data_IF_472422100268
#
_entry.id   IF_472422100268
#
_cell.length_a   1.000
_cell.length_b   1.000
_cell.length_c   1.000
_cell.angle_alpha   90.00
_cell.angle_beta   90.00
_cell.angle_gamma   90.00
#
_symmetry.space_group_name_H-M   'P 1'
#
loop_
_entity.id
_entity.type
_entity.pdbx_description
1 polymer ?
#
# COMPACT_ATOMS: atom_id res chain seq x y z
N UNK A 1 -32.08 -60.70 -24.40
CA UNK A 1 -33.36 -60.64 -24.72
C UNK A 1 -34.06 -60.23 -23.42
N UNK A 2 -34.28 -58.87 -23.05
CA UNK A 2 -35.61 -58.49 -23.05
C UNK A 2 -36.09 -58.72 -21.87
N UNK A 3 -36.03 -57.15 -20.60
CA UNK A 3 -36.40 -55.95 -20.64
C UNK A 3 -37.91 -56.04 -19.62
N UNK A 4 -38.40 -55.23 -18.99
CA UNK A 4 -39.54 -54.45 -17.93
C UNK A 4 -39.34 -54.71 -16.65
N UNK A 5 -39.30 -54.05 -16.09
CA UNK A 5 -39.98 -52.68 -15.45
C UNK A 5 -40.04 -52.33 -14.34
N UNK A 6 -38.99 -51.19 -14.10
CA UNK A 6 -39.09 -50.22 -12.66
C UNK A 6 -38.63 -49.14 -13.07
N UNK A 7 -39.21 -48.25 -13.72
CA UNK A 7 -39.60 -46.82 -13.54
C UNK A 7 -38.56 -46.06 -12.87
N UNK A 8 -37.54 -44.73 -13.09
CA UNK A 8 -36.72 -44.16 -13.13
C UNK A 8 -37.93 -43.09 -12.44
N UNK A 9 -37.76 -42.74 -11.36
CA UNK A 9 -38.99 -41.25 -11.35
C UNK A 9 -37.44 -40.07 -11.03
N UNK A 10 -37.73 -39.31 -11.71
CA UNK A 10 -37.18 -37.77 -11.29
C UNK A 10 -37.76 -37.02 -10.32
N UNK A 11 -37.07 -36.56 -9.47
CA UNK A 11 -37.49 -35.67 -8.36
C UNK A 11 -36.23 -34.86 -8.68
N UNK A 12 -37.05 -33.76 -9.14
CA UNK A 12 -36.73 -32.36 -9.25
C UNK A 12 -37.38 -32.21 -7.94
N UNK A 13 -36.58 -30.88 -7.64
CA UNK A 13 -36.92 -29.51 -6.32
C UNK A 13 -36.34 -30.52 -5.42
N UNK A 14 -35.31 -30.01 -4.76
CA UNK A 14 -34.98 -29.53 -3.60
C UNK A 14 -33.58 -28.35 -3.37
N UNK A 15 -34.36 -27.28 -4.21
CA UNK A 15 -33.64 -26.14 -4.38
C UNK A 15 -34.62 -25.39 -3.17
N UNK A 16 -34.20 -25.50 -1.56
CA UNK A 16 -34.63 -24.77 -0.47
C UNK A 16 -33.48 -24.43 0.30
N UNK A 17 -33.39 -22.80 -0.52
CA UNK A 17 -33.42 -21.68 0.28
C UNK A 17 -32.41 -21.92 1.36
N UNK A 18 -31.17 -22.26 0.94
CA UNK A 18 -30.23 -21.31 2.02
C UNK A 18 -30.21 -19.74 1.74
N UNK A 19 -31.62 -19.20 2.55
CA UNK A 19 -32.15 -17.96 2.83
C UNK A 19 -30.92 -17.04 2.50
N UNK A 20 -29.98 -16.16 1.46
CA UNK A 20 -29.83 -15.19 1.45
C UNK A 20 -30.21 -14.22 2.50
N UNK A 21 -30.12 -14.51 3.82
CA UNK A 21 -29.16 -13.61 4.41
C UNK A 21 -27.82 -12.82 4.19
N UNK A 22 -28.05 -12.21 3.28
CA UNK A 22 -27.20 -10.95 2.67
C UNK A 22 -26.40 -10.26 3.61
N UNK A 23 -24.71 -10.21 4.05
CA UNK A 23 -24.61 -9.53 4.94
C UNK A 23 -25.44 -7.80 5.17
N UNK A 24 -26.21 -7.94 5.85
CA UNK A 24 -26.52 -6.32 6.36
C UNK A 24 -26.24 -6.74 7.85
N UNK A 25 -24.79 -6.66 8.28
CA UNK A 25 -24.16 -6.24 9.30
C UNK A 25 -24.11 -4.71 9.27
N UNK A 26 -25.47 -3.66 9.68
CA UNK A 26 -25.62 -2.66 9.59
C UNK A 26 -24.21 -2.02 9.35
N UNK A 27 -24.50 -0.84 8.07
CA UNK A 27 -23.66 0.07 8.57
C UNK A 27 -24.49 1.13 9.63
N UNK A 28 -23.59 0.81 10.77
CA UNK A 28 -23.72 1.93 11.41
C UNK A 28 -23.04 3.33 10.68
N UNK A 29 -23.66 4.33 10.77
CA UNK A 29 -22.88 5.22 10.27
C UNK A 29 -21.38 5.26 11.12
N UNK A 30 -20.40 5.73 10.85
CA UNK A 30 -19.37 6.11 11.60
C UNK A 30 -19.48 7.85 11.83
N UNK A 31 -20.62 8.34 12.76
CA UNK A 31 -20.62 9.44 12.71
C UNK A 31 -19.60 10.57 13.15
N UNK A 32 -19.60 11.16 11.28
CA UNK A 32 -18.45 12.00 10.99
C UNK A 32 -18.44 13.32 11.78
N UNK A 33 -17.47 13.61 12.23
CA UNK A 33 -17.21 14.98 12.87
C UNK A 33 -18.08 16.11 12.65
N UNK A 34 -18.64 16.94 13.25
CA UNK A 34 -19.40 17.79 12.83
C UNK A 34 -18.89 19.08 12.05
N UNK A 35 -17.52 19.19 12.78
CA UNK A 35 -16.71 20.46 11.67
C UNK A 35 -16.35 19.84 10.30
N UNK A 36 -16.65 18.67 10.14
CA UNK A 36 -16.83 18.03 8.37
C UNK A 36 -17.21 18.88 7.59
N UNK A 37 -18.53 19.15 7.82
CA UNK A 37 -19.79 19.80 7.26
C UNK A 37 -19.40 21.09 6.99
N UNK A 38 -18.10 21.46 7.49
CA UNK A 38 -17.86 23.05 6.91
C UNK A 38 -16.99 22.89 6.27
N UNK A 39 -15.97 21.90 5.51
CA UNK A 39 -14.87 21.71 5.06
C UNK A 39 -15.55 21.48 3.37
N UNK A 40 -14.76 21.95 2.76
CA UNK A 40 -14.79 22.67 1.36
C UNK A 40 -14.42 21.16 -0.04
N UNK A 41 -15.13 20.73 0.12
CA UNK A 41 -15.12 18.67 -0.89
C UNK A 41 -15.49 19.26 -2.43
N UNK A 42 -14.71 18.62 -2.80
CA UNK A 42 -14.47 18.59 -4.64
C UNK A 42 -14.04 16.75 -5.09
N UNK A 43 -15.07 16.02 -4.64
CA UNK A 43 -15.01 14.90 -5.03
C UNK A 43 -16.00 14.37 -5.96
N UNK A 44 -14.97 14.23 -7.28
CA UNK A 44 -15.73 13.36 -8.16
C UNK A 44 -15.45 11.75 -8.42
N UNK A 45 -16.44 11.12 -9.00
CA UNK A 45 -16.18 10.03 -8.80
C UNK A 45 -16.44 8.91 -8.07
N UNK A 46 -16.10 9.23 -7.01
CA UNK A 46 -16.76 8.59 -5.42
C UNK A 46 -18.04 8.32 -5.07
N UNK A 47 -18.60 7.78 -5.63
CA UNK A 47 -20.29 7.63 -5.51
C UNK A 47 -20.08 7.35 -3.87
N UNK A 48 -21.44 7.90 -3.40
CA UNK A 48 -21.83 7.84 -1.85
C UNK A 48 -20.68 8.46 -0.68
N UNK A 49 -19.90 8.97 -1.26
CA UNK A 49 -18.80 9.45 -0.18
C UNK A 49 -19.01 10.22 0.59
N UNK A 50 -19.95 11.49 -0.37
CA UNK A 50 -19.89 12.31 0.76
C UNK A 50 -21.18 12.48 1.76
N UNK A 51 -22.41 11.34 1.35
CA UNK A 51 -23.48 10.85 2.20
C UNK A 51 -22.88 10.27 3.25
N UNK A 52 -22.06 8.96 2.95
CA UNK A 52 -21.45 8.17 4.22
C UNK A 52 -21.06 9.03 5.25
N UNK A 53 -20.91 10.47 5.23
CA UNK A 53 -20.52 11.99 6.17
C UNK A 53 -21.84 12.62 6.35
N UNK A 54 -22.93 11.94 5.80
CA UNK A 54 -24.11 13.39 6.45
C UNK A 54 -23.99 14.28 5.40
N UNK A 55 -23.30 14.77 4.94
CA UNK A 55 -23.01 15.89 3.53
C UNK A 55 -23.73 15.48 2.52
N UNK A 56 -25.21 16.28 1.62
CA UNK A 56 -25.37 16.12 0.90
C UNK A 56 -24.33 17.05 -0.27
N UNK A 57 -24.34 16.28 -1.41
CA UNK A 57 -23.35 16.33 -2.47
C UNK A 57 -24.04 17.61 -3.21
N UNK A 58 -25.22 18.06 -2.85
CA UNK A 58 -26.00 19.67 -3.66
C UNK A 58 -24.93 21.03 -2.66
N UNK A 59 -24.54 20.59 -1.49
CA UNK A 59 -24.62 21.66 -0.43
C UNK A 59 -22.75 22.03 -0.97
N UNK A 60 -23.04 23.30 -1.64
CA UNK A 60 -21.78 24.20 -2.16
C UNK A 60 -21.08 25.27 -1.27
N UNK A 61 -20.23 25.00 -0.50
CA UNK A 61 -19.22 25.59 0.35
C UNK A 61 -18.98 26.60 -0.51
N UNK A 62 -18.96 27.80 -0.69
CA UNK A 62 -19.18 29.28 -1.02
C UNK A 62 -17.47 29.45 -0.75
N UNK A 63 -16.64 29.52 -0.44
CA UNK A 63 -15.50 30.27 -0.23
C UNK A 63 -15.22 31.73 -1.14
N UNK A 64 -14.40 32.53 -0.16
CA UNK A 64 -14.42 34.11 -0.81
C UNK A 64 -13.15 33.92 -1.40
N UNK A 65 -13.20 34.70 -2.72
CA UNK A 65 -11.77 34.82 -3.62
C UNK A 65 -11.07 35.04 -2.69
N UNK A 66 -10.72 35.72 -1.58
CA UNK A 66 -9.38 35.62 -0.56
C UNK A 66 -9.54 34.24 0.45
N UNK A 67 -10.48 33.87 0.60
CA UNK A 67 -10.15 32.48 1.75
C UNK A 67 -9.88 31.09 0.31
N UNK A 68 -10.19 31.55 -1.00
CA UNK A 68 -9.61 30.51 -1.84
C UNK A 68 -8.31 30.30 -2.26
N UNK A 69 -7.93 32.02 -2.45
CA UNK A 69 -6.39 32.36 -2.48
C UNK A 69 -5.79 31.68 -1.58
N UNK A 70 -6.32 31.78 -0.55
CA UNK A 70 -5.07 31.78 0.63
C UNK A 70 -4.88 30.23 1.28
N UNK A 71 -6.13 29.16 1.23
CA UNK A 71 -6.27 28.28 1.26
C UNK A 71 -5.19 27.10 0.01
N UNK A 72 -5.45 27.77 -0.74
CA UNK A 72 -4.77 26.97 -2.34
C UNK A 72 -3.18 27.30 -2.09
N UNK A 73 -2.98 28.66 -1.52
CA UNK A 73 -1.67 28.79 -1.40
C UNK A 73 -1.04 28.13 -0.56
N UNK A 74 -1.82 28.26 0.76
CA UNK A 74 -0.98 27.04 1.95
C UNK A 74 -0.95 25.65 1.69
N UNK A 75 -2.11 25.30 0.70
CA UNK A 75 -2.07 23.89 0.69
C UNK A 75 -0.97 23.70 -0.96
N UNK A 76 -0.50 24.49 -1.55
CA UNK A 76 0.05 24.66 -2.51
C UNK A 76 1.70 24.31 -1.87
N UNK A 77 2.22 25.19 -1.09
CA UNK A 77 3.07 25.47 -0.36
C UNK A 77 3.57 24.34 0.56
N UNK A 78 2.61 23.42 1.19
CA UNK A 78 2.90 22.77 2.30
C UNK A 78 3.31 20.99 1.29
N UNK A 79 2.13 21.16 0.25
CA UNK A 79 2.46 20.22 -0.79
C UNK A 79 3.78 19.82 -1.30
N UNK A 80 4.18 21.11 -1.86
CA UNK A 80 5.48 21.88 -2.50
C UNK A 80 6.74 21.28 -1.85
N UNK A 81 6.65 21.56 0.12
CA UNK A 81 7.34 21.34 0.74
C UNK A 81 8.00 19.93 0.84
N UNK A 82 6.77 19.51 1.29
CA UNK A 82 6.84 17.57 0.99
C UNK A 82 7.28 16.84 0.03
N UNK A 83 6.95 17.43 -1.21
CA UNK A 83 7.05 16.76 -2.33
C UNK A 83 8.57 16.89 -2.65
N UNK A 84 9.34 18.33 -2.59
CA UNK A 84 10.51 18.60 -2.53
C UNK A 84 12.12 17.98 -1.18
N UNK A 85 11.28 17.35 -0.70
CA UNK A 85 11.93 16.59 0.37
C UNK A 85 12.20 14.64 -0.33
N UNK A 86 11.49 14.40 -1.05
CA UNK A 86 10.73 12.99 -1.68
C UNK A 86 11.96 12.81 -2.68
N UNK A 87 11.74 11.51 -2.76
CA UNK A 87 12.40 11.00 -4.08
C UNK A 87 12.29 11.14 -5.38
N UNK A 88 11.19 11.52 -5.56
CA UNK A 88 9.98 11.69 -7.23
C UNK A 88 10.75 13.22 -7.62
N UNK A 89 10.97 14.32 -6.39
CA UNK A 89 11.45 15.43 -6.95
C UNK A 89 12.78 15.32 -7.13
N UNK A 90 13.92 14.33 -6.53
CA UNK A 90 15.60 14.35 -6.93
C UNK A 90 15.08 13.97 -8.31
N UNK A 91 14.59 13.06 -8.60
CA UNK A 91 14.61 12.20 -10.17
C UNK A 91 13.89 13.24 -11.56
N UNK A 92 13.42 14.30 -10.61
CA UNK A 92 12.63 15.80 -11.76
C UNK A 92 11.40 15.56 -11.67
N UNK A 93 10.62 14.36 -10.96
CA UNK A 93 9.10 14.79 -11.05
C UNK A 93 8.40 15.81 -10.28
N UNK A 94 8.15 16.42 -11.07
CA UNK A 94 7.46 17.96 -10.71
C UNK A 94 5.59 17.95 -10.61
N UNK A 95 5.05 18.37 -10.03
CA UNK A 95 3.20 19.04 -10.13
C UNK A 95 2.60 18.27 -11.37
N UNK A 96 3.46 19.02 -12.58
CA UNK A 96 3.16 18.92 -13.75
C UNK A 96 3.43 17.52 -14.30
N UNK A 97 4.11 16.69 -13.66
CA UNK A 97 4.24 15.03 -14.28
C UNK A 97 3.00 14.42 -13.72
N UNK A 98 2.37 14.69 -12.91
CA UNK A 98 1.18 14.16 -12.07
C UNK A 98 -0.03 14.59 -12.52
N UNK A 99 -0.42 15.64 -12.27
CA UNK A 99 -1.27 16.78 -12.35
C UNK A 99 -1.29 17.43 -13.41
N UNK A 100 -2.95 17.33 -14.31
CA UNK A 100 -3.26 17.92 -15.29
C UNK A 100 -3.67 19.60 -15.03
N UNK A 101 -3.23 20.50 -15.74
CA UNK A 101 -3.23 21.70 -15.32
C UNK A 101 -4.42 22.35 -16.71
N UNK A 102 -4.73 21.23 -17.81
CA UNK A 102 -5.42 21.43 -18.57
C UNK A 102 -6.73 20.95 -18.02
N UNK A 103 -7.19 20.09 -17.55
CA UNK A 103 -8.73 20.08 -16.55
C UNK A 103 -9.00 20.34 -15.97
N UNK A 104 -7.63 20.90 -15.05
CA UNK A 104 -7.72 22.20 -13.96
C UNK A 104 -7.55 23.07 -13.72
N UNK A 105 -7.86 24.26 -14.11
CA UNK A 105 -7.15 25.73 -14.18
C UNK A 105 -6.79 26.07 -12.99
N UNK A 106 -5.56 26.28 -13.02
CA UNK A 106 -4.56 27.14 -11.61
C UNK A 106 -4.84 26.25 -10.69
N UNK A 107 -4.32 26.77 -9.29
CA UNK A 107 -4.06 25.70 -8.23
C UNK A 107 -5.45 26.28 -7.17
N UNK A 108 -6.30 26.72 -7.50
CA UNK A 108 -7.65 27.14 -6.95
C UNK A 108 -8.47 25.78 -6.17
N UNK A 109 -8.55 25.06 -7.11
CA UNK A 109 -8.88 23.40 -6.96
C UNK A 109 -8.05 22.86 -5.41
N UNK A 110 -7.16 23.19 -5.56
CA UNK A 110 -5.99 22.90 -3.69
C UNK A 110 -6.67 23.59 -2.65
N UNK A 111 -7.43 23.97 -2.81
CA UNK A 111 -8.29 25.03 -1.41
C UNK A 111 -9.77 23.97 -1.10
N UNK A 112 -9.83 22.61 -1.95
CA UNK A 112 -10.71 21.58 -1.82
C UNK A 112 -10.21 20.29 -1.62
N UNK A 113 -10.77 19.46 -0.19
CA UNK A 113 -10.61 18.17 -0.02
C UNK A 113 -11.38 17.87 -1.77
N UNK A 114 -10.25 16.76 -2.28
CA UNK A 114 -10.64 16.60 -3.81
C UNK A 114 -9.82 15.56 -3.92
N UNK A 115 -10.28 14.69 -5.65
CA UNK A 115 -9.94 13.76 -6.23
C UNK A 115 -9.81 14.39 -7.74
N UNK A 116 -8.73 15.00 -8.08
CA UNK A 116 -8.18 15.48 -9.20
C UNK A 116 -7.44 15.26 -10.02
N UNK A 117 -8.20 15.19 -11.47
CA UNK A 117 -7.60 14.08 -12.58
C UNK A 117 -5.79 14.24 -12.57
N UNK A 118 -5.54 12.75 -12.96
CA UNK A 118 -4.04 12.35 -12.61
C UNK A 118 -3.66 12.83 -14.23
N UNK A 119 -2.59 12.97 -15.11
CA UNK A 119 -1.82 12.96 -16.31
C UNK A 119 -1.23 11.31 -16.71
N UNK A 120 -0.05 11.22 -14.84
CA UNK A 120 -0.12 9.74 -14.65
C UNK A 120 -0.03 9.48 -13.24
N UNK A 121 -0.44 8.13 -13.45
CA UNK A 121 -0.76 7.81 -11.83
C UNK A 121 0.86 6.78 -11.29
N UNK A 122 0.63 6.33 -10.45
CA UNK A 122 1.57 5.24 -9.71
C UNK A 122 2.11 4.55 -10.37
N UNK A 123 1.45 3.75 -11.44
CA UNK A 123 1.54 2.30 -11.99
C UNK A 123 2.49 2.43 -13.38
N UNK A 124 2.17 3.75 -13.85
CA UNK A 124 2.75 4.30 -15.05
C UNK A 124 4.53 4.11 -15.00
N UNK A 125 5.32 4.68 -13.50
CA UNK A 125 6.36 4.51 -13.44
C UNK A 125 6.39 3.18 -12.46
N UNK A 126 5.65 2.50 -11.53
CA UNK A 126 5.95 1.65 -10.65
C UNK A 126 5.46 0.35 -11.44
N UNK A 127 6.22 0.27 -11.94
CA UNK A 127 5.64 -1.18 -12.44
C UNK A 127 5.81 -2.81 -12.23
N UNK A 128 6.72 -3.15 -11.59
CA UNK A 128 6.94 -4.13 -10.91
C UNK A 128 6.03 -3.98 -9.38
N UNK A 129 5.92 -2.82 -8.95
CA UNK A 129 4.49 -2.75 -7.93
C UNK A 129 3.54 -2.92 -8.41
N UNK A 130 3.15 -2.01 -9.64
CA UNK A 130 1.61 -2.24 -10.33
C UNK A 130 1.21 -4.43 -11.00
N UNK A 131 2.54 -4.48 -11.20
CA UNK A 131 2.48 -6.08 -11.25
C UNK A 131 1.82 -6.82 -10.34
N UNK A 132 2.69 -6.63 -9.12
CA UNK A 132 2.63 -7.47 -7.83
C UNK A 132 0.95 -7.23 -7.55
N UNK A 133 0.88 -5.82 -7.16
CA UNK A 133 -0.09 -5.44 -6.39
C UNK A 133 -1.50 -5.77 -7.41
N UNK A 134 -1.33 -6.41 -8.19
CA UNK A 134 -2.77 -6.51 -9.33
C UNK A 134 -2.85 -8.16 -8.80
N UNK A 135 -1.80 -8.96 -7.89
CA UNK A 135 -2.42 -9.97 -7.40
C UNK A 135 -2.83 -10.52 -6.10
N UNK A 136 -2.95 -8.97 -5.61
CA UNK A 136 -3.53 -8.74 -3.81
C UNK A 136 -5.42 -8.85 -4.33
N UNK A 137 -5.42 -9.75 -2.71
CA UNK A 137 -7.06 -10.29 -2.55
C UNK A 137 -7.17 -9.09 -1.80
N UNK A 138 -6.73 -9.21 -0.60
CA UNK A 138 -6.67 -7.81 0.73
C UNK A 138 -7.20 -6.76 0.54
N UNK A 139 -6.18 -6.02 -0.52
CA UNK A 139 -6.47 -4.85 -0.96
C UNK A 139 -6.64 -4.24 -2.20
N UNK A 140 -7.23 -5.43 -2.98
CA UNK A 140 -7.71 -5.33 -4.39
C UNK A 140 -8.40 -3.80 -5.18
N UNK A 141 -9.32 -3.69 -3.90
CA UNK A 141 -9.92 -2.10 -4.12
C UNK A 141 -9.34 -0.84 -4.02
N UNK A 142 -8.17 -0.91 -3.58
CA UNK A 142 -7.32 0.27 -2.74
C UNK A 142 -6.38 0.80 -4.20
N UNK A 143 -6.56 2.19 -3.97
CA UNK A 143 -5.17 3.18 -4.99
C UNK A 143 -3.66 2.42 -4.08
N UNK A 144 -3.01 2.87 -5.21
CA UNK A 144 -1.43 3.02 -4.15
C UNK A 144 -1.67 4.68 -3.37
N UNK A 145 -2.60 5.63 -3.81
CA UNK A 145 -2.78 6.69 -2.50
C UNK A 145 -3.33 6.80 -1.12
N UNK A 146 -3.66 5.44 -1.48
CA UNK A 146 -4.72 5.20 -0.18
C UNK A 146 -3.74 4.76 1.08
N UNK A 147 -2.74 4.24 1.07
CA UNK A 147 -1.36 4.44 2.09
C UNK A 147 -0.09 4.75 1.61
N UNK A 148 0.21 5.30 0.68
CA UNK A 148 1.12 6.02 0.69
C UNK A 148 1.12 7.74 0.57
N UNK A 149 -0.47 8.22 0.49
CA UNK A 149 -0.57 9.58 0.35
C UNK A 149 -2.03 9.65 1.33
N UNK A 150 -1.90 9.77 2.14
CA UNK A 150 -2.95 9.52 3.02
C UNK A 150 -3.50 11.10 3.35
N UNK A 151 -4.52 11.58 4.29
CA UNK A 151 -5.05 12.48 4.51
C UNK A 151 -4.28 12.69 5.85
N UNK A 152 -3.64 13.62 6.18
CA UNK A 152 -3.12 14.19 7.15
C UNK A 152 -3.15 15.34 7.77
N UNK A 153 -3.01 15.90 9.30
CA UNK A 153 -3.27 17.48 9.84
C UNK A 153 -1.89 18.02 9.07
N UNK A 154 -2.16 19.49 9.09
CA UNK A 154 -1.23 20.31 9.10
C UNK A 154 -0.40 20.01 10.30
N UNK A 155 1.41 20.35 10.47
CA UNK A 155 1.50 20.47 11.96
C UNK A 155 1.58 20.91 13.22
N UNK A 156 0.86 22.46 12.79
CA UNK A 156 0.42 23.16 13.18
C UNK A 156 -1.51 22.48 15.02
N UNK A 157 -1.74 21.57 13.66
CA UNK A 157 -2.96 21.21 14.04
C UNK A 157 -2.83 19.53 14.16
N UNK A 158 -1.76 18.79 14.67
CA UNK A 158 -1.74 17.91 14.84
C UNK A 158 -2.02 17.34 16.32
N UNK A 159 -2.62 16.24 16.43
CA UNK A 159 -2.84 15.88 17.98
C UNK A 159 -2.10 14.38 17.76
N UNK A 160 -1.74 13.58 18.90
CA UNK A 160 -0.79 12.65 19.21
C UNK A 160 -2.39 11.78 19.44
N UNK A 161 -2.97 12.29 19.91
CA UNK A 161 -4.70 11.59 19.90
C UNK A 161 -5.58 11.46 18.63
N UNK A 162 -5.60 10.35 18.37
CA UNK A 162 -6.07 10.07 16.73
C UNK A 162 -7.69 10.62 16.74
N UNK A 163 -8.25 10.09 18.03
CA UNK A 163 -9.57 10.80 18.40
C UNK A 163 -9.97 12.36 17.89
N UNK A 164 -8.95 13.31 17.90
CA UNK A 164 -8.89 14.41 17.94
C UNK A 164 -8.31 15.31 16.43
N UNK A 165 -8.11 14.07 15.33
CA UNK A 165 -7.51 14.43 14.40
C UNK A 165 -8.77 14.56 12.83
N UNK A 166 -9.80 13.97 13.24
CA UNK A 166 -10.91 13.34 12.39
C UNK A 166 -11.23 15.03 11.71
N UNK A 167 -10.99 15.87 12.19
CA UNK A 167 -11.83 17.30 11.54
C UNK A 167 -10.39 17.96 11.11
N UNK A 168 -9.11 17.49 11.07
CA UNK A 168 -8.28 18.43 11.17
C UNK A 168 -7.19 17.84 9.80
N UNK A 169 -7.46 15.89 9.33
CA UNK A 169 -6.70 15.19 8.72
C UNK A 169 -7.46 15.42 7.17
N UNK A 170 -7.32 16.56 6.68
CA UNK A 170 -8.08 17.08 5.31
C UNK A 170 -6.49 17.19 4.07
N UNK A 171 -5.50 16.82 4.38
CA UNK A 171 -4.52 17.57 3.62
C UNK A 171 -3.62 16.39 3.19
N UNK A 172 -3.97 15.83 1.81
CA UNK A 172 -3.56 14.92 1.19
C UNK A 172 -1.78 14.28 0.92
N UNK A 173 -1.35 13.51 1.24
CA UNK A 173 0.31 14.06 1.91
C UNK A 173 0.83 13.48 0.93
N UNK A 174 2.58 14.58 0.36
CA UNK A 174 2.91 13.81 -0.72
C UNK A 174 4.35 13.80 -0.52
N UNK A 175 4.48 12.64 0.73
CA UNK A 175 5.79 12.26 1.27
C UNK A 175 5.93 10.87 0.62
N UNK A 176 4.84 10.64 0.13
CA UNK A 176 4.95 8.60 -0.29
C UNK A 176 5.83 8.17 0.00
N UNK A 177 6.62 7.90 0.91
CA UNK A 177 7.45 6.80 1.34
C UNK A 177 6.96 6.42 3.07
N UNK A 178 6.64 5.35 3.03
CA UNK A 178 5.97 4.90 4.40
C UNK A 178 7.36 4.49 4.72
N UNK A 179 7.42 4.71 5.96
CA UNK A 179 8.37 4.32 7.20
C UNK A 179 7.81 3.19 8.52
N UNK A 180 8.14 1.54 8.05
CA UNK A 180 7.41 0.33 8.34
C UNK A 180 8.44 0.39 9.77
N UNK A 181 8.37 1.49 11.06
CA UNK A 181 8.64 1.33 12.07
C UNK A 181 7.44 1.05 13.24
N UNK A 182 7.71 0.57 14.28
CA UNK A 182 7.06 0.57 15.55
C UNK A 182 6.95 1.95 16.12
N UNK A 183 8.02 2.82 16.32
CA UNK A 183 8.31 3.99 17.18
C UNK A 183 8.08 5.43 16.30
N UNK A 184 8.83 5.12 14.96
CA UNK A 184 9.05 6.31 14.28
C UNK A 184 7.37 6.79 13.73
N UNK A 185 7.17 7.96 13.96
CA UNK A 185 6.05 9.10 14.03
C UNK A 185 6.83 9.87 12.88
N UNK A 186 5.47 10.09 11.96
CA UNK A 186 5.62 11.40 10.96
C UNK A 186 5.95 12.87 11.31
N UNK A 187 5.28 12.81 12.29
CA UNK A 187 5.17 14.35 13.24
C UNK A 187 6.04 13.75 14.90
N UNK A 188 7.32 14.94 14.59
CA UNK A 188 8.16 15.42 16.24
C UNK A 188 7.67 16.81 16.45
N UNK A 189 7.75 16.60 17.90
CA UNK A 189 7.57 18.06 18.74
C UNK A 189 8.47 18.45 18.82
N UNK A 190 8.93 19.64 18.40
CA UNK A 190 9.93 20.87 18.44
C UNK A 190 9.50 22.03 19.44
N UNK A 191 10.82 22.42 20.33
CA UNK A 191 10.57 23.77 21.40
C UNK A 191 11.23 24.89 20.02
N UNK A 192 10.09 25.62 20.19
CA UNK A 192 10.26 26.74 19.21
C UNK A 192 10.36 28.11 20.12
N UNK A 193 11.03 29.12 20.01
CA UNK A 193 10.81 30.60 20.70
C UNK A 193 9.64 31.59 20.44
N UNK A 194 9.22 31.53 20.34
CA UNK A 194 8.30 32.16 20.36
C UNK A 194 7.98 33.96 20.92
N UNK A 195 7.94 35.46 20.43
CA UNK A 195 7.51 36.20 21.32
C UNK A 195 8.34 36.11 23.09
N UNK A 196 9.57 34.95 23.00
CA UNK A 196 10.32 35.16 24.07
C UNK A 196 10.15 33.61 25.02
N UNK A 197 8.93 33.14 24.71
CA UNK A 197 8.77 32.15 25.46
C UNK A 197 8.65 30.55 24.64
N UNK A 198 9.14 29.67 25.30
CA UNK A 198 9.41 28.40 24.72
C UNK A 198 8.15 28.00 24.09
N UNK A 199 7.40 27.34 23.30
CA UNK A 199 6.28 26.59 22.94
C UNK A 199 6.92 25.56 22.20
N UNK A 200 6.14 24.26 22.71
CA UNK A 200 6.18 23.04 21.66
C UNK A 200 5.05 23.16 20.65
N UNK A 201 5.67 23.16 19.52
CA UNK A 201 5.22 22.71 18.25
C UNK A 201 5.56 21.54 17.62
N UNK A 202 4.36 20.77 16.62
CA UNK A 202 5.07 19.76 16.06
C UNK A 202 5.62 20.41 14.58
N UNK A 203 6.50 19.84 14.31
CA UNK A 203 7.36 19.33 12.54
C UNK A 203 7.37 17.96 11.82
N UNK A 204 7.00 17.83 10.70
CA UNK A 204 7.18 16.21 9.43
C UNK A 204 8.46 16.04 10.06
N UNK A 205 8.65 14.90 10.20
CA UNK A 205 9.62 13.85 10.73
C UNK A 205 10.13 14.03 9.72
N UNK A 206 11.89 14.20 9.76
CA UNK A 206 12.87 13.24 8.58
C UNK A 206 13.53 11.94 8.87
N UNK A 207 13.22 11.43 7.64
CA UNK A 207 14.29 10.15 7.92
C UNK A 207 15.93 10.74 7.89
N UNK A 208 17.01 9.27 7.48
CA UNK A 208 18.40 9.32 8.26
C UNK A 208 18.61 10.49 6.44
N UNK A 209 17.97 10.53 5.67
CA UNK A 209 18.44 11.00 4.25
C UNK A 209 17.70 12.49 4.03
N UNK A 210 17.15 12.96 5.28
CA UNK A 210 16.13 14.25 5.63
C UNK A 210 15.50 14.34 4.73
N UNK A 211 14.55 13.49 4.58
CA UNK A 211 13.04 13.26 4.02
C UNK A 211 12.12 12.83 4.73
N UNK A 212 10.86 13.43 4.02
CA UNK A 212 9.91 13.05 5.05
C UNK A 212 9.38 12.09 4.50
N UNK A 213 8.44 11.01 6.04
CA UNK A 213 7.54 9.94 5.73
C UNK A 213 6.58 10.00 6.37
N UNK A 214 5.17 8.99 5.87
CA UNK A 214 4.53 8.47 6.51
C UNK A 214 4.52 7.43 6.99
N UNK A 215 4.43 7.44 8.55
CA UNK A 215 4.13 6.15 9.53
C UNK A 215 3.22 5.25 9.35
N UNK A 216 3.31 4.16 10.00
CA UNK A 216 2.30 3.23 10.01
C UNK A 216 0.81 3.58 10.19
N UNK A 217 1.10 4.10 11.63
CA UNK A 217 -0.64 4.73 11.69
C UNK A 217 -1.16 5.74 10.87
N UNK A 218 -0.53 6.30 10.39
CA UNK A 218 -0.63 7.42 8.85
C UNK A 218 -1.19 6.88 7.74
N UNK A 219 -0.73 5.51 7.21
CA UNK A 219 -0.45 4.71 6.34
C UNK A 219 -1.79 3.96 6.71
N UNK A 220 -2.14 3.44 7.85
CA UNK A 220 -3.03 1.76 7.72
C UNK A 220 -3.81 1.96 8.48
N UNK A 221 -3.94 2.85 9.62
CA UNK A 221 -4.82 2.99 10.64
C UNK A 221 -5.70 4.43 10.82
N UNK A 222 -5.38 5.37 9.93
CA UNK A 222 -5.38 6.83 10.51
C UNK A 222 -7.06 6.84 10.84
N UNK A 223 -7.39 8.00 11.72
CA UNK A 223 -8.73 8.58 11.92
C UNK A 223 -9.16 9.90 10.94
N UNK A 224 -8.67 9.84 9.09
CA UNK A 224 -8.91 10.73 8.64
C UNK A 224 -10.62 10.33 7.81
N UNK A 225 -12.03 10.33 7.87
CA UNK A 225 -13.27 10.09 7.20
C UNK A 225 -13.37 11.59 6.24
N UNK A 226 -12.57 12.29 6.22
CA UNK A 226 -12.91 13.31 4.71
C UNK A 226 -11.57 12.68 4.10
N UNK A 227 -10.91 11.57 3.89
CA UNK A 227 -10.56 10.62 3.08
C UNK A 227 -11.08 10.03 2.39
N UNK A 228 -11.51 10.34 0.68
CA UNK A 228 -12.24 9.35 0.23
C UNK A 228 -11.83 7.98 0.34
N UNK A 229 -10.41 7.62 0.31
CA UNK A 229 -9.91 6.20 0.47
C UNK A 229 -9.87 5.19 1.30
N UNK A 230 -10.65 6.13 2.45
CA UNK A 230 -10.63 5.69 3.78
C UNK A 230 -12.19 4.98 3.88
N UNK A 231 -12.70 5.70 3.38
CA UNK A 231 -14.45 5.30 2.67
C UNK A 231 -13.94 3.98 1.82
N UNK A 232 -13.36 4.02 0.28
CA UNK A 232 -13.61 2.66 -0.26
C UNK A 232 -13.02 1.67 0.62
N UNK A 233 -11.64 1.83 1.24
CA UNK A 233 -11.45 1.06 1.98
C UNK A 233 -12.07 0.19 3.17
N UNK A 234 -13.42 0.89 3.35
CA UNK A 234 -14.44 0.53 4.72
C UNK A 234 -13.97 0.94 5.94
N UNK A 235 -13.40 1.82 5.65
CA UNK A 235 -13.01 2.58 6.80
C UNK A 235 -11.40 2.40 7.23
N UNK A 236 -10.84 1.48 6.89
CA UNK A 236 -9.43 0.72 6.62
C UNK A 236 -9.54 0.41 8.17
N UNK A 237 -7.82 0.23 8.65
CA UNK A 237 -7.53 -0.53 9.73
C UNK A 237 -7.90 0.54 11.26
N UNK A 238 -8.59 1.61 10.98
CA UNK A 238 -9.04 2.16 12.16
C UNK A 238 -10.16 2.43 13.06
N UNK A 239 -9.43 2.59 14.51
CA UNK A 239 -10.69 2.30 15.75
C UNK A 239 -12.14 3.15 15.43
N UNK A 240 -11.48 4.24 14.45
CA UNK A 240 -12.84 4.99 14.65
C UNK A 240 -13.75 5.05 13.23
N UNK A 241 -12.70 4.80 12.52
CA UNK A 241 -14.02 4.86 11.17
C UNK A 241 -14.22 3.33 10.18
N UNK A 242 -13.39 2.29 10.82
CA UNK A 242 -13.46 1.04 10.50
C UNK A 242 -14.44 0.33 10.68
N UNK A 243 -15.12 -0.67 9.41
CA UNK A 243 -16.01 -1.18 9.47
C UNK A 243 -15.49 -2.89 9.40
N UNK A 244 -14.37 -3.01 9.23
CA UNK A 244 -13.44 -4.55 9.32
C UNK A 244 -14.15 -5.28 10.35
N UNK A 245 -13.92 -6.55 10.26
CA UNK A 245 -13.79 -7.42 11.63
C UNK A 245 -12.62 -6.79 12.41
N UNK A 246 -13.14 -7.16 13.79
CA UNK A 246 -12.45 -6.59 14.98
C UNK A 246 -10.92 -6.67 15.25
N UNK A 247 -10.53 -7.77 14.62
CA UNK A 247 -9.23 -8.41 14.89
C UNK A 247 -8.40 -7.10 13.71
N UNK A 248 -9.11 -6.54 13.10
CA UNK A 248 -8.47 -5.78 11.73
C UNK A 248 -8.61 -4.18 12.11
N UNK A 249 -8.91 -4.44 13.54
CA UNK A 249 -8.97 -2.94 13.89
C UNK A 249 -8.14 -2.57 14.76
N UNK A 250 -7.27 -1.54 14.36
CA UNK A 250 -5.30 -0.90 15.39
C UNK A 250 -5.57 0.29 16.16
N UNK A 251 -5.06 0.01 17.45
CA UNK A 251 -5.35 0.86 18.12
C UNK A 251 -4.23 1.88 18.15
N UNK A 252 -2.72 1.73 17.83
CA UNK A 252 -1.80 2.14 17.77
C UNK A 252 -0.81 1.54 16.44
N UNK A 253 0.57 2.45 16.35
CA UNK A 253 1.50 1.85 15.22
C UNK A 253 1.90 0.61 15.83
N UNK A 254 2.46 0.47 17.10
CA UNK A 254 3.05 -1.36 17.44
C UNK A 254 2.20 -2.44 16.96
N UNK A 255 0.29 -2.43 17.01
CA UNK A 255 -0.48 -3.59 16.15
C UNK A 255 0.00 -3.32 14.89
N UNK A 256 -0.12 -2.22 13.79
CA UNK A 256 0.17 -1.89 12.72
C UNK A 256 1.69 -2.68 12.09
N UNK A 257 2.46 -2.50 13.07
CA UNK A 257 3.95 -2.80 12.81
C UNK A 257 3.71 -4.60 13.16
N UNK A 258 3.45 -4.61 14.19
CA UNK A 258 2.78 -6.31 14.56
C UNK A 258 2.80 -7.08 13.28
N UNK A 259 1.17 -6.54 12.52
CA UNK A 259 0.80 -7.64 11.34
C UNK A 259 1.69 -7.40 10.09
N UNK A 260 2.09 -6.05 9.98
CA UNK A 260 2.89 -5.80 8.67
C UNK A 260 4.39 -7.38 8.68
N UNK A 261 5.38 -6.85 9.86
CA UNK A 261 6.26 -7.60 10.00
C UNK A 261 5.93 -9.83 10.24
N UNK A 262 4.66 -9.78 10.13
CA UNK A 262 4.39 -11.54 9.97
C UNK A 262 4.45 -11.58 7.99
N UNK A 263 4.27 -10.73 7.62
CA UNK A 263 4.03 -10.68 6.19
C UNK A 263 5.44 -10.68 5.83
N UNK A 264 6.23 -9.51 6.23
CA UNK A 264 7.24 -8.90 5.35
C UNK A 264 8.25 -9.84 5.97
N UNK A 265 8.91 -10.33 7.13
CA UNK A 265 9.72 -11.43 7.92
C UNK A 265 9.79 -12.68 7.10
N UNK A 266 9.00 -13.66 6.38
CA UNK A 266 9.05 -14.45 5.82
C UNK A 266 9.81 -14.41 4.46
N UNK A 267 8.84 -13.19 3.55
CA UNK A 267 9.37 -12.94 2.66
C UNK A 267 10.99 -12.40 2.69
N UNK A 268 11.20 -11.67 3.30
CA UNK A 268 12.73 -11.45 3.39
C UNK A 268 13.81 -12.25 4.29
N UNK A 269 13.35 -13.33 4.82
CA UNK A 269 14.28 -14.54 4.98
C UNK A 269 14.58 -15.36 3.85
N UNK A 270 13.29 -15.95 3.48
CA UNK A 270 13.22 -16.52 2.16
C UNK A 270 13.59 -16.09 0.91
N UNK A 271 14.14 -14.71 0.87
CA UNK A 271 14.89 -13.89 -0.39
C UNK A 271 16.20 -13.98 -0.11
N UNK A 272 16.64 -13.77 1.51
CA UNK A 272 18.38 -13.96 1.58
C UNK A 272 18.42 -15.50 1.29
N UNK A 273 17.66 -16.60 1.58
CA UNK A 273 17.64 -17.68 1.42
C UNK A 273 17.77 -18.32 -0.11
N UNK A 274 16.91 -17.87 -0.89
CA UNK A 274 17.18 -17.76 -2.29
C UNK A 274 18.42 -17.27 -3.02
N UNK A 275 18.65 -15.83 -2.47
CA UNK A 275 20.16 -15.53 -2.95
C UNK A 275 21.20 -16.35 -2.56
N UNK A 276 21.59 -16.58 -1.21
CA UNK A 276 22.63 -17.43 -1.19
C UNK A 276 22.46 -19.04 -1.05
N UNK A 277 21.48 -19.63 -1.83
CA UNK A 277 21.51 -21.17 -2.83
C UNK A 277 21.70 -20.39 -4.26
N UNK A 278 21.03 -19.53 -4.86
CA UNK A 278 21.92 -19.73 -6.22
C UNK A 278 23.18 -18.95 -6.16
N UNK A 279 23.17 -18.28 -5.34
CA UNK A 279 25.21 -17.98 -5.49
C UNK A 279 25.97 -19.47 -5.01
N UNK A 280 25.49 -19.82 -3.96
CA UNK A 280 26.56 -21.35 -3.85
C UNK A 280 26.47 -22.35 -4.72
N UNK A 281 24.96 -22.49 -5.84
CA UNK A 281 24.43 -23.51 -6.48
C UNK A 281 25.96 -23.19 -8.15
N UNK A 282 25.92 -21.83 -8.15
CA UNK A 282 26.57 -21.32 -9.42
C UNK A 282 27.75 -21.72 -9.01
N UNK A 283 28.44 -21.67 -8.00
CA UNK A 283 29.79 -21.91 -7.75
C UNK A 283 30.08 -23.20 -7.54
N UNK A 284 28.93 -24.37 -7.10
CA UNK A 284 29.24 -25.95 -7.25
C UNK A 284 28.86 -26.43 -8.83
N UNK A 285 28.31 -25.21 -9.66
CA UNK A 285 28.42 -25.81 -11.00
C UNK A 285 29.71 -25.72 -11.81
N UNK A 286 30.45 -24.60 -11.00
CA UNK A 286 31.98 -24.70 -11.77
C UNK A 286 32.76 -25.89 -11.71
N UNK A 287 32.58 -27.16 -10.31
CA UNK A 287 33.41 -27.89 -9.96
C UNK A 287 32.48 -29.37 -9.95
N UNK A 288 31.16 -29.35 -10.37
CA UNK A 288 30.41 -30.38 -10.55
C UNK A 288 30.32 -30.62 -11.70
N UNK A 289 31.01 -32.01 -11.92
CA UNK A 289 30.07 -32.68 -13.11
C UNK A 289 29.33 -33.23 -13.67
N UNK A 290 28.08 -32.76 -14.47
CA UNK A 290 26.74 -32.99 -14.68
C UNK A 290 27.19 -33.58 -16.35
N UNK A 291 25.97 -34.04 -16.52
CA UNK A 291 25.50 -34.32 -18.22
C UNK A 291 24.63 -33.11 -18.74
N UNK A 292 24.65 -32.63 -20.22
CA UNK A 292 24.12 -31.69 -20.72
C UNK A 292 22.45 -31.55 -20.28
N UNK A 293 22.19 -32.71 -20.20
CA UNK A 293 20.54 -32.23 -19.60
C UNK A 293 20.47 -31.39 -18.42
N UNK A 294 20.90 -32.32 -17.42
CA UNK A 294 21.12 -32.38 -15.69
C UNK A 294 21.90 -30.77 -15.69
N UNK A 295 22.65 -30.49 -16.53
CA UNK A 295 23.67 -28.75 -16.14
C UNK A 295 22.34 -27.94 -16.86
N UNK A 296 21.43 -28.09 -17.90
CA UNK A 296 20.78 -27.26 -18.40
C UNK A 296 19.53 -27.36 -16.92
N UNK A 297 18.82 -28.13 -16.71
CA UNK A 297 18.06 -28.33 -15.52
C UNK A 297 18.42 -26.88 -14.28
N UNK A 298 19.72 -27.44 -13.52
CA UNK A 298 19.95 -26.50 -12.64
C UNK A 298 20.27 -25.18 -12.86
N UNK A 299 20.90 -24.85 -14.24
CA UNK A 299 20.89 -23.54 -14.85
C UNK A 299 19.36 -23.10 -15.04
N UNK A 300 18.21 -23.76 -15.87
CA UNK A 300 17.28 -23.29 -16.20
C UNK A 300 16.61 -22.99 -14.21
N UNK A 301 16.28 -23.54 -12.60
CA UNK A 301 16.00 -23.97 -11.96
C UNK A 301 16.41 -22.70 -11.11
N UNK A 302 18.28 -22.45 -11.58
CA UNK A 302 18.51 -21.32 -10.99
C UNK A 302 18.29 -19.42 -11.27
N UNK A 303 17.86 -19.79 -12.46
CA UNK A 303 17.22 -18.44 -13.89
C UNK A 303 15.89 -18.60 -12.87
N UNK A 304 15.04 -19.12 -12.98
CA UNK A 304 13.72 -18.89 -12.24
C UNK A 304 14.03 -18.76 -10.32
N UNK A 305 14.39 -19.12 -9.88
CA UNK A 305 15.06 -18.65 -8.74
C UNK A 305 15.38 -16.86 -8.45
N UNK A 306 16.30 -16.90 -9.32
CA UNK A 306 17.03 -15.68 -9.48
C UNK A 306 15.33 -14.57 -9.54
N UNK A 307 15.34 -14.79 -11.02
CA UNK A 307 14.04 -13.64 -11.30
C UNK A 307 12.96 -13.90 -10.41
N UNK A 308 12.87 -14.67 -9.35
CA UNK A 308 11.58 -14.59 -8.18
C UNK A 308 12.79 -13.64 -7.42
N UNK A 309 13.12 -13.50 -7.11
CA UNK A 309 14.14 -13.11 -5.84
C UNK A 309 14.38 -11.44 -6.56
N UNK A 310 15.23 -11.62 -7.59
CA UNK A 310 14.82 -9.81 -8.55
C UNK A 310 13.35 -9.23 -8.43
N UNK A 311 12.22 -9.84 -8.36
CA UNK A 311 10.86 -9.70 -8.68
C UNK A 311 10.89 -9.16 -7.08
N UNK A 312 11.21 -9.56 -6.13
CA UNK A 312 10.64 -9.57 -4.74
C UNK A 312 11.46 -8.35 -4.33
N UNK A 313 12.78 -8.04 -4.22
CA UNK A 313 13.96 -7.04 -4.43
C UNK A 313 13.29 -5.96 -4.64
N UNK A 314 13.04 -5.81 -6.31
CA UNK A 314 12.21 -4.48 -7.18
C UNK A 314 11.28 -4.32 -6.58
N UNK A 315 10.11 -5.08 -6.06
CA UNK A 315 8.88 -4.91 -5.56
C UNK A 315 8.92 -3.99 -4.09
N UNK A 316 9.95 -4.54 -3.16
CA UNK A 316 10.58 -3.48 -2.25
C UNK A 316 9.35 -3.75 -1.21
N UNK A 317 8.20 -4.04 -1.07
CA UNK A 317 7.07 -3.83 -0.05
C UNK A 317 7.39 -4.82 0.74
N UNK A 318 8.19 -5.94 0.58
CA UNK A 318 8.61 -7.51 1.01
C UNK A 318 6.97 -8.14 1.30
N UNK A 319 6.24 -8.22 0.05
CA UNK A 319 4.74 -8.95 0.56
C UNK A 319 3.88 -7.85 0.82
N UNK A 320 4.06 -6.82 1.29
CA UNK A 320 2.75 -5.60 1.74
C UNK A 320 1.83 -5.71 0.50
N UNK A 321 2.33 -5.32 -0.84
CA UNK A 321 1.23 -5.26 -2.18
C UNK A 321 0.92 -5.91 -2.43
N UNK A 322 1.35 -7.76 -1.67
CA UNK A 322 0.41 -8.55 -2.40
C UNK A 322 1.01 -10.24 -1.62
N UNK A 323 0.57 -10.63 -0.85
CA UNK A 323 1.16 -11.25 0.79
C UNK A 323 1.14 -12.83 -0.28
N UNK A 324 0.04 -13.14 -0.29
CA UNK A 324 -0.66 -14.32 -0.54
C UNK A 324 0.49 -14.92 -1.72
N UNK A 325 0.56 -14.04 -2.81
CA UNK A 325 1.10 -14.05 -4.30
C UNK A 325 2.33 -14.56 -4.24
N UNK A 326 3.07 -13.33 -3.40
CA UNK A 326 4.75 -13.54 -2.62
C UNK A 326 5.29 -14.99 -1.76
N UNK A 327 4.35 -15.48 -0.91
CA UNK A 327 4.63 -16.55 -0.52
C UNK A 327 4.81 -17.36 -1.59
N UNK A 328 3.44 -17.91 -2.12
CA UNK A 328 3.47 -18.25 -3.47
C UNK A 328 4.71 -18.81 -4.36
N UNK A 329 5.20 -16.90 -4.73
CA UNK A 329 6.18 -17.02 -5.11
C UNK A 329 7.84 -17.33 -4.87
N UNK A 330 7.72 -17.57 -3.53
CA UNK A 330 8.91 -17.57 -2.58
C UNK A 330 8.86 -19.09 -2.73
N UNK A 331 7.57 -19.82 -2.02
CA UNK A 331 7.89 -21.51 -2.12
C UNK A 331 8.51 -21.77 -3.09
N UNK A 332 8.35 -21.65 -4.71
CA UNK A 332 8.47 -21.81 -5.71
C UNK A 332 9.96 -21.61 -5.78
N UNK A 333 10.51 -20.84 -5.39
CA UNK A 333 12.03 -19.94 -5.80
C UNK A 333 12.28 -21.58 -4.79
N UNK A 334 11.90 -21.21 -3.50
CA UNK A 334 12.86 -22.05 -2.76
C UNK A 334 12.88 -24.11 -2.97
N UNK A 335 11.45 -24.16 -3.79
CA UNK A 335 11.54 -25.49 -4.40
C UNK A 335 12.87 -25.77 -6.23
N UNK A 336 12.95 -24.70 -6.62
CA UNK A 336 13.80 -24.34 -7.67
C UNK A 336 15.52 -25.05 -7.17
N UNK A 337 15.74 -23.98 -6.10
CA UNK A 337 17.15 -23.89 -5.91
C UNK A 337 17.07 -25.52 -5.08
N UNK A 338 15.99 -26.10 -4.46
CA UNK A 338 16.20 -27.24 -3.49
C UNK A 338 16.53 -28.21 -4.72
N UNK A 339 15.63 -28.36 -5.45
CA UNK A 339 16.12 -29.37 -6.95
C UNK A 339 17.18 -29.18 -7.75
N UNK A 340 17.73 -28.04 -7.85
CA UNK A 340 19.26 -27.55 -8.56
C UNK A 340 20.04 -28.28 -7.15
N UNK A 341 19.97 -28.21 -6.15
CA UNK A 341 20.95 -28.59 -5.31
C UNK A 341 21.10 -30.14 -5.30
N UNK A 342 20.21 -30.82 -5.77
CA UNK A 342 19.64 -32.23 -5.36
C UNK A 342 20.01 -32.91 -6.58
N UNK A 343 20.02 -32.04 -7.92
CA UNK A 343 20.63 -32.49 -9.04
C UNK A 343 22.49 -32.63 -8.99
N UNK A 344 23.13 -31.49 -8.19
CA UNK A 344 24.52 -30.96 -8.00
C UNK A 344 24.77 -32.59 -6.85
N UNK A 345 24.09 -32.53 -5.91
CA UNK A 345 24.94 -33.38 -4.88
C UNK A 345 24.59 -35.11 -5.43
N UNK A 346 23.87 -35.29 -6.50
CA UNK A 346 23.73 -36.44 -7.13
C UNK A 346 25.25 -36.47 -8.32
N UNK A 347 25.63 -35.50 -8.71
CA UNK A 347 26.88 -34.79 -9.78
C UNK A 347 28.31 -35.97 -8.65
N UNK A 348 29.26 -35.79 -10.05
CA UNK A 348 30.67 -36.22 -9.62
C UNK A 348 31.45 -34.70 -9.18
N UNK A 349 31.88 -34.41 -7.90
CA UNK A 349 32.79 -33.79 -7.57
C UNK A 349 33.93 -33.45 -8.48
N UNK A 350 34.46 -32.51 -9.42
CA UNK A 350 35.72 -32.73 -9.93
C UNK A 350 36.88 -31.80 -9.08
N UNK A 351 37.84 -32.17 -9.15
CA UNK A 351 38.87 -31.48 -8.26
C UNK A 351 39.33 -30.00 -8.96
N UNK A 352 38.94 -30.35 -10.31
CA UNK A 352 39.19 -28.64 -11.00
C UNK A 352 37.95 -28.41 -11.80
N UNK A 353 38.05 -27.41 -12.68
CA UNK A 353 37.00 -26.86 -12.75
C UNK A 353 36.06 -27.29 -14.54
N UNK A 354 35.24 -27.61 -14.17
CA UNK A 354 34.49 -27.99 -15.35
C UNK A 354 33.84 -27.50 -16.19
N UNK A 355 34.92 -27.83 -17.71
CA UNK A 355 34.58 -27.08 -19.19
C UNK A 355 32.51 -27.10 -19.47
N UNK A 356 32.23 -25.73 -19.08
CA UNK A 356 30.95 -25.44 -19.46
C UNK A 356 30.37 -25.84 -20.66
N UNK A 357 31.43 -26.20 -21.89
CA UNK A 357 30.93 -26.35 -23.32
C UNK A 357 31.31 -27.49 -23.55
N UNK A 358 32.36 -28.64 -22.93
CA UNK A 358 32.22 -30.01 -23.20
C UNK A 358 31.88 -30.90 -22.18
#
# INVERSE_FOLDING_TARGET
MSTLKTTILLSALACLAMSSAAFAQDNVPVKAPESLKNVPFKIEGVEGFLHSLGIDPKTEIKLSKKELRSLAESNYNDKTAQHFMSVHARHGVGCLSCHDQSEVKGTAWMAYVSNPPMKQDCKTCHTVQADVFKHTDTHSNLDCIACHMPNMPKPAEYSEDQAKVAGTALYRAHMYKINPSPDKTSYVKKEVKVDGKIVSQYELAKDEKGRDFVDLMWSCARNAPADWTVFEGKGCHSQYTSKLEEGLVYKDQKQVYGELVKWQNPIKEGYKEIRGATERINKLLEVTRLDRDQRTQVLSYVDLATQIADMIEKDGSWGAHAHNYMTQRLAAAQNYVRKAQEILDAGKFSKTAVDPLK
#
